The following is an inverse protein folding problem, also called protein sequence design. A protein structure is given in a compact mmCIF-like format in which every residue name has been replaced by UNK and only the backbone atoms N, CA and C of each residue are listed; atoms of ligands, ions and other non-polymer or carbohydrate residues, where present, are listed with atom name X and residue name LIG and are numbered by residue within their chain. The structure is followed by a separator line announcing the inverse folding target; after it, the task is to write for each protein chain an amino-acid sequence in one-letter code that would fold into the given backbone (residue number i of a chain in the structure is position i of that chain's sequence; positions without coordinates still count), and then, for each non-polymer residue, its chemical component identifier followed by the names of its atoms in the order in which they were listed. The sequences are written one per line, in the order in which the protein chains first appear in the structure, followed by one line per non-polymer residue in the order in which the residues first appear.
data_IF_299503954822
#
_entry.id   IF_299503954822
#
_cell.length_a   1.000
_cell.length_b   1.000
_cell.length_c   1.000
_cell.angle_alpha   90.00
_cell.angle_beta   90.00
_cell.angle_gamma   90.00
#
_symmetry.space_group_name_H-M   'P 1'
#
loop_
_entity.id
_entity.type
_entity.pdbx_description
1 polymer ?
#
# COMPACT_ATOMS: atom_id res chain seq x y z
N UNK A 1 7.67 -0.91 -2.54
CA UNK A 1 8.62 0.54 -2.51
C UNK A 1 7.94 1.50 -3.65
N UNK A 2 7.14 2.80 -2.89
CA UNK A 2 7.28 3.85 -4.03
C UNK A 2 8.08 5.26 -3.73
N UNK A 3 8.71 4.91 -5.19
CA UNK A 3 9.95 6.28 -5.03
C UNK A 3 9.60 7.46 -5.90
N UNK A 4 9.14 8.70 -5.08
CA UNK A 4 8.78 9.90 -5.26
C UNK A 4 9.57 10.83 -5.54
N UNK A 5 9.72 11.71 -6.35
CA UNK A 5 10.53 12.53 -6.93
C UNK A 5 10.26 14.35 -6.23
N UNK A 6 10.34 14.93 -5.46
CA UNK A 6 10.23 16.12 -4.86
C UNK A 6 10.33 16.57 -6.53
N UNK A 7 8.62 17.43 -6.97
CA UNK A 7 8.88 18.53 -8.00
C UNK A 7 9.98 19.56 -7.61
N UNK A 8 9.89 20.27 -6.61
CA UNK A 8 10.76 21.54 -6.25
C UNK A 8 12.09 21.05 -6.02
N UNK A 9 12.55 19.99 -6.07
CA UNK A 9 13.72 19.69 -6.13
C UNK A 9 14.76 20.47 -7.16
N UNK A 10 16.17 20.71 -7.01
CA UNK A 10 17.07 21.98 -7.99
C UNK A 10 17.65 20.94 -8.96
N UNK A 11 17.75 19.38 -8.50
CA UNK A 11 18.30 18.42 -9.29
C UNK A 11 17.37 17.43 -9.75
N UNK A 12 16.26 17.56 -10.22
CA UNK A 12 15.06 17.05 -10.78
C UNK A 12 15.69 15.38 -11.94
N UNK A 13 16.19 16.00 -12.57
CA UNK A 13 16.96 15.12 -13.79
C UNK A 13 17.77 13.94 -13.07
N UNK A 14 18.27 14.31 -12.24
CA UNK A 14 19.40 13.68 -11.20
C UNK A 14 18.42 12.38 -10.62
N UNK A 15 17.30 13.31 -9.77
CA UNK A 15 16.55 12.61 -8.70
C UNK A 15 15.97 11.47 -10.10
N UNK A 16 15.29 11.39 -11.00
CA UNK A 16 14.61 10.46 -12.04
C UNK A 16 15.88 9.29 -12.23
N UNK A 17 17.09 10.03 -12.82
CA UNK A 17 17.98 9.21 -12.92
C UNK A 17 17.88 8.01 -11.95
N UNK A 18 18.39 8.19 -10.44
CA UNK A 18 18.57 7.26 -9.19
C UNK A 18 16.70 6.97 -9.37
N UNK A 19 15.81 7.02 -9.65
CA UNK A 19 14.42 6.29 -9.54
C UNK A 19 14.23 5.35 -10.51
N UNK A 20 14.96 5.51 -11.32
CA UNK A 20 15.12 4.45 -12.41
C UNK A 20 15.73 3.30 -12.37
N UNK A 21 17.29 4.00 -11.32
CA UNK A 21 18.56 3.12 -11.39
C UNK A 21 17.65 1.86 -9.86
N UNK A 22 16.85 2.58 -9.04
CA UNK A 22 16.31 2.05 -7.75
C UNK A 22 15.36 0.82 -8.14
N UNK A 23 15.06 1.13 -9.55
CA UNK A 23 13.77 0.27 -10.16
C UNK A 23 13.36 -0.75 -11.18
N UNK A 24 14.90 -0.47 -11.46
CA UNK A 24 15.10 -1.53 -12.76
C UNK A 24 15.34 -2.90 -12.17
N UNK A 25 15.71 -3.81 -13.62
CA UNK A 25 15.54 -5.26 -13.12
C UNK A 25 16.91 -5.98 -12.03
N UNK A 26 18.04 -5.40 -12.33
CA UNK A 26 19.04 -5.60 -11.33
C UNK A 26 18.71 -5.24 -9.54
N UNK A 27 18.15 -3.64 -9.51
CA UNK A 27 17.95 -3.80 -8.21
C UNK A 27 16.70 -4.24 -7.44
N UNK A 28 15.52 -5.09 -8.36
CA UNK A 28 14.54 -5.42 -7.95
C UNK A 28 14.78 -6.85 -7.95
N UNK A 29 15.53 -7.78 -8.48
CA UNK A 29 16.92 -8.66 -8.09
C UNK A 29 16.87 -8.43 -6.82
N UNK A 30 17.76 -8.02 -6.58
CA UNK A 30 18.83 -7.70 -5.12
C UNK A 30 17.80 -7.39 -4.34
N UNK A 31 16.56 -6.37 -4.27
CA UNK A 31 15.77 -6.47 -2.55
C UNK A 31 15.23 -7.68 -2.69
N UNK A 32 14.94 -8.67 -4.17
CA UNK A 32 14.23 -9.93 -3.85
C UNK A 32 14.95 -10.90 -2.84
N UNK A 33 16.51 -11.02 -3.73
CA UNK A 33 17.62 -12.01 -2.79
C UNK A 33 17.69 -11.86 -1.41
N UNK A 34 17.47 -10.10 -1.16
CA UNK A 34 18.66 -9.95 -0.43
C UNK A 34 17.49 -9.30 0.93
N UNK A 35 16.25 -9.14 0.97
CA UNK A 35 15.28 -8.03 1.88
C UNK A 35 13.87 -9.11 1.51
N UNK A 36 14.07 -10.02 0.91
CA UNK A 36 12.68 -10.58 0.96
C UNK A 36 11.51 -9.97 -0.11
N UNK A 37 12.04 -8.74 -0.38
CA UNK A 37 11.17 -7.97 -1.35
C UNK A 37 10.21 -8.78 -2.42
N UNK A 38 9.18 -8.63 -2.69
CA UNK A 38 8.03 -9.23 -3.65
C UNK A 38 8.35 -8.24 -4.87
N UNK A 39 9.02 -8.61 -5.89
CA UNK A 39 9.48 -7.86 -6.79
C UNK A 39 8.09 -7.14 -8.12
N UNK A 40 8.12 -6.73 -8.12
CA UNK A 40 6.80 -5.91 -8.83
C UNK A 40 6.98 -5.57 -10.01
N UNK A 41 7.99 -5.53 -10.43
CA UNK A 41 8.35 -5.58 -12.31
C UNK A 41 8.00 -7.17 -12.92
N UNK A 42 7.10 -7.04 -13.97
CA UNK A 42 6.74 -8.04 -14.57
C UNK A 42 7.99 -8.66 -15.71
N UNK A 43 9.04 -7.93 -15.93
CA UNK A 43 10.34 -8.37 -16.81
C UNK A 43 11.02 -8.63 -15.84
N UNK A 44 10.54 -9.17 -14.25
CA UNK A 44 11.90 -9.21 -13.58
C UNK A 44 11.74 -11.30 -13.17
N UNK A 45 12.44 -11.71 -13.68
CA UNK A 45 12.03 -13.74 -14.17
C UNK A 45 12.82 -13.95 -12.65
N UNK A 46 12.39 -14.49 -11.59
CA UNK A 46 13.15 -15.06 -10.62
C UNK A 46 12.90 -16.18 -9.86
N UNK A 47 14.00 -16.99 -9.49
CA UNK A 47 13.98 -18.58 -9.44
C UNK A 47 14.30 -18.85 -8.38
N UNK A 48 13.93 -17.19 -7.10
CA UNK A 48 13.86 -17.33 -5.38
C UNK A 48 12.27 -17.77 -5.10
N UNK A 49 12.14 -19.24 -4.81
CA UNK A 49 10.82 -19.83 -4.38
C UNK A 49 10.70 -18.82 -2.74
N UNK A 50 9.89 -17.45 -2.37
CA UNK A 50 9.51 -17.73 -0.91
C UNK A 50 7.92 -18.29 -0.99
N UNK A 51 7.70 -18.96 0.30
CA UNK A 51 6.11 -19.90 0.35
C UNK A 51 5.54 -19.11 0.53
N UNK A 52 5.45 -17.52 0.96
CA UNK A 52 4.70 -16.49 1.01
C UNK A 52 4.22 -15.67 -0.53
N UNK A 53 5.23 -15.95 -1.33
CA UNK A 53 5.07 -14.94 -2.51
C UNK A 53 4.07 -15.76 -3.59
N UNK A 54 3.66 -16.87 -3.78
CA UNK A 54 2.97 -17.81 -4.09
C UNK A 54 1.06 -17.16 -3.50
N UNK A 55 1.31 -17.33 -1.92
CA UNK A 55 -0.01 -16.60 -0.98
C UNK A 55 -0.51 -15.58 -1.11
N UNK A 56 0.59 -14.35 -1.54
CA UNK A 56 0.14 -13.14 -1.68
C UNK A 56 -0.17 -12.99 -3.41
N UNK A 57 0.49 -13.60 -4.69
CA UNK A 57 0.04 -13.64 -5.47
C UNK A 57 -1.39 -13.91 -5.76
N UNK A 58 -1.54 -15.40 -5.37
CA UNK A 58 -3.23 -16.08 -4.78
C UNK A 58 -3.81 -14.98 -4.78
N UNK A 59 -3.88 -14.26 -3.51
CA UNK A 59 -4.56 -13.59 -2.58
C UNK A 59 -4.53 -12.39 -3.61
N UNK A 60 -3.83 -11.68 -4.27
CA UNK A 60 -3.87 -10.49 -5.22
C UNK A 60 -4.34 -10.52 -6.42
N UNK A 61 -4.36 -12.02 -7.36
CA UNK A 61 -5.88 -12.40 -8.24
C UNK A 61 -7.04 -12.78 -8.20
N UNK A 62 -6.98 -13.09 -7.00
CA UNK A 62 -8.55 -13.12 -6.34
C UNK A 62 -9.12 -12.16 -5.82
N UNK A 63 -8.73 -11.44 -5.66
CA UNK A 63 -8.61 -10.24 -4.76
C UNK A 63 -8.77 -8.99 -4.98
N UNK A 64 -8.09 -8.51 -5.95
CA UNK A 64 -7.48 -7.64 -7.37
C UNK A 64 -6.30 -6.81 -6.11
N UNK A 65 -5.79 -5.78 -7.00
CA UNK A 65 -4.89 -5.02 -5.98
C UNK A 65 -5.45 -4.82 -4.37
N UNK A 66 -4.15 -4.31 -3.42
CA UNK A 66 -4.08 -3.54 -2.36
C UNK A 66 -4.26 -2.56 -2.78
N UNK A 67 -4.64 -1.40 -2.99
CA UNK A 67 -5.10 -0.06 -2.93
C UNK A 67 -4.56 0.89 -1.58
N UNK A 68 -3.72 1.47 -1.68
CA UNK A 68 -2.82 2.06 -0.23
C UNK A 68 -3.79 3.12 -0.03
N UNK A 69 -4.77 3.53 -0.99
CA UNK A 69 -5.04 4.93 -1.25
C UNK A 69 -4.62 5.72 -1.06
N UNK A 70 -3.06 5.82 -1.58
CA UNK A 70 -2.13 6.87 -2.03
C UNK A 70 -2.76 7.73 -2.78
N UNK A 71 -3.50 7.55 -3.89
CA UNK A 71 -4.07 8.83 -5.12
C UNK A 71 -5.45 9.36 -4.09
N UNK A 72 -5.59 8.95 -2.71
CA UNK A 72 -6.89 9.54 -2.35
C UNK A 72 -6.61 10.78 -1.21
N UNK A 73 -6.59 11.88 -1.93
CA UNK A 73 -6.38 13.28 -1.22
C UNK A 73 -6.33 12.97 0.68
N UNK A 74 -7.18 12.44 1.06
CA UNK A 74 -7.69 12.54 2.22
C UNK A 74 -7.41 11.33 3.34
N UNK A 75 -7.30 10.06 2.39
CA UNK A 75 -6.65 8.61 2.99
C UNK A 75 -6.14 8.20 4.42
N UNK A 76 -4.53 9.18 4.33
CA UNK A 76 -4.40 9.51 5.97
C UNK A 76 -5.28 9.92 6.81
N UNK A 77 -5.96 10.62 7.00
CA UNK A 77 -7.56 10.91 7.82
C UNK A 77 -8.65 9.79 7.96
N UNK A 78 -8.51 8.98 6.45
CA UNK A 78 -9.61 8.18 6.78
C UNK A 78 -9.46 7.01 7.24
N UNK A 79 -8.25 6.59 6.66
CA UNK A 79 -7.93 5.26 7.10
C UNK A 79 -7.54 4.94 8.73
N UNK A 80 -7.51 6.19 9.53
CA UNK A 80 -7.58 6.00 11.04
C UNK A 80 -9.02 6.17 11.55
N UNK A 81 -10.13 6.52 10.43
CA UNK A 81 -11.49 6.36 11.61
C UNK A 81 -11.51 5.04 12.03
N UNK A 82 -11.12 4.01 11.10
CA UNK A 82 -11.56 2.67 11.28
C UNK A 82 -11.20 1.91 12.65
N UNK A 83 -10.04 2.40 13.12
CA UNK A 83 -9.60 1.84 14.57
C UNK A 83 -10.35 2.01 15.69
N UNK A 84 -11.20 3.09 16.07
CA UNK A 84 -12.00 2.84 17.13
C UNK A 84 -13.52 2.28 16.99
N UNK A 85 -14.01 2.40 15.70
CA UNK A 85 -14.49 1.17 15.83
C UNK A 85 -15.26 -0.23 15.45
N UNK A 86 -13.84 -0.47 14.82
CA UNK A 86 -13.10 -1.86 14.92
C UNK A 86 -12.93 -2.34 16.12
N UNK A 87 -12.05 -1.67 17.19
CA UNK A 87 -12.23 -1.70 18.51
C UNK A 87 -13.35 -2.22 19.53
N UNK A 88 -14.02 -1.18 19.19
CA UNK A 88 -15.18 -1.07 19.69
C UNK A 88 -16.18 -2.34 19.40
N UNK A 89 -16.02 -2.85 17.72
CA UNK A 89 -16.71 -4.08 17.13
C UNK A 89 -16.18 -5.25 18.46
N UNK A 90 -14.52 -5.54 18.48
CA UNK A 90 -13.88 -6.79 18.42
C UNK A 90 -14.20 -6.69 20.07
N UNK A 91 -14.62 -5.76 20.98
CA UNK A 91 -14.89 -5.84 22.31
C UNK A 91 -16.24 -5.76 22.78
N UNK A 92 -16.90 -6.15 22.10
CA UNK A 92 -18.71 -6.23 22.22
C UNK A 92 -19.30 -5.00 22.41
N UNK A 93 -18.56 -3.80 22.51
CA UNK A 93 -19.29 -2.47 22.98
C UNK A 93 -19.76 -1.78 21.92
N UNK A 94 -20.11 -2.48 20.73
CA UNK A 94 -21.12 -2.21 19.31
C UNK A 94 -20.97 -3.36 18.23
N UNK A 95 -22.23 -3.41 17.78
CA UNK A 95 -22.67 -4.53 16.88
C UNK A 95 -22.32 -4.24 15.62
N UNK A 96 -21.85 -5.14 14.63
CA UNK A 96 -21.50 -4.86 13.20
C UNK A 96 -22.13 -3.97 12.34
N UNK A 97 -23.06 -3.46 12.83
CA UNK A 97 -23.55 -2.23 11.96
C UNK A 97 -24.01 -1.36 12.57
N UNK A 98 -23.77 -0.82 13.90
CA UNK A 98 -23.75 0.15 15.03
C UNK A 98 -22.26 0.90 14.31
N UNK A 99 -20.65 -0.38 13.97
CA UNK A 99 -19.26 0.25 13.57
C UNK A 99 -19.75 0.73 12.60
N UNK A 100 -20.17 0.01 11.33
CA UNK A 100 -19.95 0.36 10.32
C UNK A 100 -20.95 1.51 9.90
N UNK A 101 -22.43 1.95 10.46
CA UNK A 101 -22.70 3.40 10.54
C UNK A 101 -22.00 4.24 11.18
N UNK A 102 -20.69 4.17 12.06
CA UNK A 102 -20.01 4.89 12.81
C UNK A 102 -19.14 5.42 11.97
N UNK A 103 -18.42 4.24 11.61
CA UNK A 103 -17.45 4.41 10.42
C UNK A 103 -17.75 5.08 9.56
N UNK A 104 -19.02 5.21 8.58
CA UNK A 104 -19.59 5.82 7.60
C UNK A 104 -19.57 7.54 7.84
N UNK A 105 -20.24 7.17 8.94
CA UNK A 105 -20.43 9.15 9.20
C UNK A 105 -18.69 9.02 9.52
N UNK A 106 -17.98 8.93 10.13
CA UNK A 106 -16.66 9.44 10.22
C UNK A 106 -15.69 10.12 9.23
N UNK A 107 -15.77 8.74 8.41
CA UNK A 107 -15.24 9.31 6.88
C UNK A 107 -16.05 10.26 5.96
N UNK A 108 -17.40 10.59 6.07
CA UNK A 108 -18.02 11.16 5.05
C UNK A 108 -17.84 12.75 6.00
N UNK A 109 -17.61 13.13 7.34
CA UNK A 109 -17.51 14.36 7.86
C UNK A 109 -15.55 14.64 7.34
N UNK A 110 -14.81 13.47 7.30
CA UNK A 110 -13.63 13.94 6.45
C UNK A 110 -13.67 14.08 5.23
N UNK A 111 -14.77 14.05 4.49
CA UNK A 111 -14.72 14.04 3.08
C UNK A 111 -15.42 15.64 2.41
N UNK A 112 -15.82 15.51 3.50
CA UNK A 112 -16.90 16.88 3.69
C UNK A 112 -15.90 18.46 4.03
N UNK A 113 -14.56 18.00 4.36
CA UNK A 113 -13.63 19.39 4.84
C UNK A 113 -12.96 19.54 3.05
#
# INVERSE_FOLDING_TARGET
MSLCIDEEASQNELAARAAVLFTDETSQLIIAEHQGGYPNRISVDYTFTDPHWDAIGKIVAENGMLDLGIAMPKFSEIRVQSVPFLQALYTDKMTPQEALDGYVKAVNTVLAR
#
